data_IF_992313873731
#
_entry.id   IF_992313873731
#
_cell.length_a   1.000
_cell.length_b   1.000
_cell.length_c   1.000
_cell.angle_alpha   90.00
_cell.angle_beta   90.00
_cell.angle_gamma   90.00
#
_symmetry.space_group_name_H-M   'P 1'
#
loop_
_entity.id
_entity.type
_entity.pdbx_description
1 polymer ?
#
# COMPACT_ATOMS: atom_id res chain seq x y z
N UNK A 1 -8.16 -36.91 30.13
CA UNK A 1 -7.33 -35.42 29.91
C UNK A 1 -6.83 -35.58 28.50
N UNK A 2 -6.47 -36.66 28.37
CA UNK A 2 -5.05 -36.22 27.05
C UNK A 2 -5.31 -36.08 25.94
N UNK A 3 -6.66 -36.52 25.35
CA UNK A 3 -7.26 -36.76 24.23
C UNK A 3 -7.78 -35.29 23.53
N UNK A 4 -8.56 -34.12 24.80
CA UNK A 4 -9.40 -33.13 24.13
C UNK A 4 -8.11 -31.92 24.24
N UNK A 5 -6.67 -31.93 25.03
CA UNK A 5 -5.52 -31.36 24.65
C UNK A 5 -4.89 -32.02 23.22
N UNK A 6 -5.01 -33.03 23.25
CA UNK A 6 -4.49 -33.63 20.99
C UNK A 6 -5.07 -32.54 20.39
N UNK A 7 -6.51 -32.63 20.20
CA UNK A 7 -7.52 -32.11 19.61
C UNK A 7 -7.30 -30.51 19.70
N UNK A 8 -7.18 -29.94 20.37
CA UNK A 8 -7.34 -28.31 20.88
C UNK A 8 -5.71 -27.90 19.96
N UNK A 9 -4.69 -28.78 20.19
CA UNK A 9 -3.22 -28.16 19.56
C UNK A 9 -3.24 -28.41 17.96
N UNK A 10 -4.05 -29.86 17.18
CA UNK A 10 -4.65 -29.66 16.22
C UNK A 10 -5.00 -28.48 15.47
N UNK A 11 -6.15 -28.32 15.93
CA UNK A 11 -7.16 -27.13 15.81
C UNK A 11 -6.05 -25.76 15.99
N UNK A 12 -5.56 -25.64 16.76
CA UNK A 12 -4.36 -24.55 16.85
C UNK A 12 -3.33 -24.60 15.78
N UNK A 13 -2.73 -25.76 15.46
CA UNK A 13 -1.66 -26.05 14.13
C UNK A 13 -2.43 -25.75 13.05
N UNK A 14 -3.61 -26.30 12.48
CA UNK A 14 -4.55 -25.83 11.74
C UNK A 14 -4.68 -24.27 11.21
N UNK A 15 -5.16 -23.37 12.33
CA UNK A 15 -4.84 -21.93 12.63
C UNK A 15 -3.88 -21.63 11.95
N UNK A 16 -2.66 -21.68 12.57
CA UNK A 16 -1.36 -21.26 12.12
C UNK A 16 -1.02 -21.46 11.05
N UNK A 17 -1.14 -22.58 10.25
CA UNK A 17 -1.07 -23.24 9.08
C UNK A 17 -1.38 -22.43 8.13
N UNK A 18 -3.16 -22.15 8.42
CA UNK A 18 -3.84 -21.15 7.61
C UNK A 18 -3.37 -19.45 7.60
N UNK A 19 -2.85 -19.01 8.96
CA UNK A 19 -2.12 -17.74 8.76
C UNK A 19 -0.76 -17.57 8.04
N UNK A 20 -0.42 -18.25 8.15
CA UNK A 20 1.02 -18.72 7.21
C UNK A 20 1.23 -18.60 5.76
N UNK A 21 -0.16 -19.70 5.49
CA UNK A 21 -0.02 -19.63 3.46
C UNK A 21 -0.81 -18.45 3.41
N UNK A 22 -1.91 -17.50 4.03
CA UNK A 22 -2.70 -16.18 3.67
C UNK A 22 -1.50 -15.11 4.04
N UNK A 23 -0.47 -15.25 4.59
CA UNK A 23 0.65 -14.11 4.96
C UNK A 23 1.81 -14.16 3.87
N UNK A 24 1.86 -15.53 3.40
CA UNK A 24 2.75 -16.23 2.14
C UNK A 24 1.99 -15.52 1.08
N UNK A 25 0.80 -15.68 0.62
CA UNK A 25 0.15 -15.16 -0.47
C UNK A 25 -0.35 -13.55 -0.51
N UNK A 26 -0.12 -13.03 0.60
CA UNK A 26 -0.55 -11.75 0.91
C UNK A 26 0.76 -10.91 0.66
N UNK A 27 1.85 -11.16 0.81
CA UNK A 27 3.47 -11.09 0.78
C UNK A 27 3.76 -10.94 -0.66
N UNK A 28 3.56 -11.97 -1.49
CA UNK A 28 3.96 -12.35 -2.52
C UNK A 28 2.98 -11.24 -3.47
N UNK A 29 1.56 -11.45 -3.54
CA UNK A 29 0.61 -10.17 -4.52
C UNK A 29 1.43 -8.80 -4.41
N UNK A 30 1.78 -8.58 -2.76
CA UNK A 30 2.57 -6.93 -2.29
C UNK A 30 3.33 -6.94 -3.18
N UNK A 31 4.31 -8.15 -3.29
CA UNK A 31 6.16 -7.93 -3.80
C UNK A 31 6.17 -7.19 -5.24
N UNK A 32 4.93 -8.41 -6.22
CA UNK A 32 4.27 -7.92 -7.49
C UNK A 32 3.52 -6.94 -8.12
N UNK A 33 2.61 -6.44 -7.03
CA UNK A 33 2.11 -4.73 -7.08
C UNK A 33 2.87 -3.84 -7.11
N UNK A 34 3.38 -3.39 -5.90
CA UNK A 34 4.88 -2.78 -5.52
C UNK A 34 5.47 -2.31 -6.43
N UNK A 35 6.46 -3.01 -7.08
CA UNK A 35 6.60 -2.05 -8.37
C UNK A 35 6.07 -1.55 -9.53
N UNK A 36 4.85 -1.90 -10.23
CA UNK A 36 3.63 -1.49 -10.48
C UNK A 36 3.27 0.23 -9.79
N UNK A 37 2.73 0.08 -9.04
CA UNK A 37 2.12 0.88 -8.17
C UNK A 37 3.37 1.86 -7.79
N UNK A 38 4.63 1.80 -7.67
CA UNK A 38 5.32 2.44 -7.48
C UNK A 38 5.36 3.21 -8.98
N UNK A 39 5.75 2.61 -9.72
CA UNK A 39 6.07 2.77 -11.53
C UNK A 39 4.42 3.59 -11.84
N UNK A 40 3.51 3.95 -11.35
CA UNK A 40 2.39 4.44 -11.76
C UNK A 40 2.28 5.66 -11.05
N UNK A 41 2.36 5.74 -9.36
CA UNK A 41 1.71 6.32 -8.43
C UNK A 41 2.57 7.50 -8.36
N UNK A 42 4.01 7.47 -8.40
CA UNK A 42 5.15 7.78 -7.79
C UNK A 42 4.96 8.97 -9.50
N UNK A 43 5.67 8.57 -10.43
CA UNK A 43 5.33 9.77 -11.76
C UNK A 43 4.09 10.45 -11.73
N UNK A 44 2.99 9.20 -11.67
CA UNK A 44 1.67 10.25 -11.54
C UNK A 44 1.11 11.67 -10.72
N UNK A 45 1.58 11.69 -9.49
CA UNK A 45 1.51 12.02 -8.48
C UNK A 45 2.40 13.41 -8.48
N UNK A 46 3.41 13.30 -8.99
CA UNK A 46 4.80 14.34 -9.19
C UNK A 46 4.09 15.09 -10.62
N UNK A 47 3.77 14.38 -11.46
CA UNK A 47 3.65 15.33 -13.16
C UNK A 47 2.05 16.16 -12.51
N UNK A 48 1.20 15.10 -11.69
CA UNK A 48 -0.01 16.35 -11.58
C UNK A 48 0.03 17.56 -10.48
N UNK A 49 1.24 17.71 -9.57
CA UNK A 49 2.11 18.54 -8.60
C UNK A 49 2.24 19.33 -9.41
N UNK A 50 3.63 19.25 -10.37
CA UNK A 50 3.69 20.04 -11.75
C UNK A 50 2.66 20.76 -12.20
N UNK A 51 1.72 19.90 -13.39
CA UNK A 51 0.65 20.75 -14.00
C UNK A 51 -0.28 21.55 -12.92
N UNK A 52 -0.50 21.47 -11.27
CA UNK A 52 -0.50 22.19 -10.72
C UNK A 52 -0.43 23.33 -10.19
N UNK A 53 1.22 23.12 -10.14
CA UNK A 53 1.80 24.50 -10.07
C UNK A 53 2.30 25.38 -10.92
N UNK A 54 2.52 24.64 -11.90
CA UNK A 54 2.30 25.51 -13.22
C UNK A 54 0.87 26.27 -13.91
N UNK A 55 -0.14 25.60 -13.71
CA UNK A 55 -1.41 26.09 -14.20
C UNK A 55 -2.42 26.75 -13.07
N UNK A 56 -1.92 26.63 -11.81
CA UNK A 56 -2.93 26.67 -10.87
C UNK A 56 -1.87 27.88 -10.32
N UNK A 57 -0.91 28.31 -10.08
CA UNK A 57 0.05 29.43 -9.60
C UNK A 57 0.70 30.22 -10.39
N UNK A 58 1.41 29.60 -11.76
CA UNK A 58 2.74 30.23 -12.18
C UNK A 58 1.91 31.04 -13.40
N UNK A 59 0.53 30.33 -14.24
CA UNK A 59 -0.10 30.76 -15.24
C UNK A 59 -1.34 31.34 -14.71
N UNK A 60 -1.73 31.44 -13.63
CA UNK A 60 -3.37 31.42 -12.90
C UNK A 60 -4.51 31.46 -13.62
N UNK A 61 -4.17 30.14 -14.05
CA UNK A 61 -5.47 30.16 -14.96
C UNK A 61 -6.85 30.17 -14.15
N UNK A 62 -7.70 30.97 -15.04
CA UNK A 62 -8.87 31.12 -14.04
C UNK A 62 -9.75 30.10 -14.09
N UNK A 63 -9.92 29.05 -14.83
CA UNK A 63 -11.05 28.00 -14.72
C UNK A 63 -10.11 26.64 -13.85
N UNK A 64 -8.87 26.73 -13.64
CA UNK A 64 -8.46 25.34 -13.14
C UNK A 64 -8.00 25.34 -11.54
N UNK A 65 -8.91 24.07 -11.40
CA UNK A 65 -8.90 23.85 -10.04
C UNK A 65 -7.42 23.85 -9.10
N UNK A 66 -6.90 24.41 -9.01
CA UNK A 66 -5.39 24.34 -8.77
C UNK A 66 -5.68 23.60 -6.73
N UNK A 67 -6.23 23.78 -5.74
CA UNK A 67 -6.31 23.06 -4.82
C UNK A 67 -7.00 22.04 -4.99
N UNK A 68 -7.87 21.78 -6.05
CA UNK A 68 -8.52 20.42 -5.89
C UNK A 68 -7.80 19.16 -6.85
N UNK A 69 -6.76 19.97 -7.58
CA UNK A 69 -5.15 18.71 -8.57
C UNK A 69 -4.62 19.12 -7.19
N UNK A 70 -4.12 20.26 -6.55
CA UNK A 70 -2.54 19.84 -5.04
C UNK A 70 -3.34 18.78 -4.75
N UNK A 71 -4.61 18.57 -3.90
CA UNK A 71 -5.23 18.01 -2.79
C UNK A 71 -5.06 16.39 -3.36
N UNK A 72 -5.67 16.44 -4.75
CA UNK A 72 -5.37 14.81 -5.82
C UNK A 72 -4.00 14.04 -5.89
N UNK A 73 -3.29 15.25 -6.29
CA UNK A 73 -1.37 15.10 -6.19
C UNK A 73 -1.10 14.56 -4.88
N UNK A 74 -1.55 15.31 -3.39
CA UNK A 74 -0.62 14.63 -2.19
C UNK A 74 -1.56 13.43 -1.81
N UNK A 75 -3.17 13.50 -2.21
CA UNK A 75 -3.44 12.28 -1.87
C UNK A 75 -3.25 10.86 -2.56
N UNK A 76 -2.76 10.70 -3.85
CA UNK A 76 -2.17 10.12 -4.42
C UNK A 76 -0.73 9.75 -3.72
N UNK A 77 -0.32 10.53 -3.46
CA UNK A 77 0.99 10.19 -2.96
C UNK A 77 1.35 9.83 -1.17
N UNK A 78 0.30 10.28 -1.08
CA UNK A 78 0.07 9.68 0.66
C UNK A 78 -0.75 8.14 0.16
N UNK A 79 -1.63 7.69 -0.72
CA UNK A 79 -1.99 6.39 -0.95
C UNK A 79 -0.33 5.59 -1.36
N UNK A 80 0.03 6.14 -1.75
CA UNK A 80 1.61 5.56 -2.02
C UNK A 80 2.43 5.12 -1.00
N UNK A 81 2.66 6.11 -0.20
CA UNK A 81 3.33 6.17 1.07
C UNK A 81 2.85 5.20 1.86
N UNK A 82 1.56 4.84 2.46
CA UNK A 82 0.34 4.15 3.01
C UNK A 82 0.88 2.50 2.76
N UNK A 83 0.48 2.60 1.39
CA UNK A 83 0.87 1.00 0.53
C UNK A 83 2.30 0.74 0.79
N UNK A 84 3.23 1.64 0.24
CA UNK A 84 4.53 1.28 0.48
C UNK A 84 5.00 0.68 2.09
N UNK A 85 4.43 1.86 3.00
CA UNK A 85 4.61 1.20 4.29
C UNK A 85 4.09 0.00 5.04
N UNK A 86 2.91 -0.25 4.40
CA UNK A 86 2.82 -1.40 4.39
C UNK A 86 3.43 -2.92 3.77
N UNK A 87 3.56 -2.38 3.08
CA UNK A 87 5.03 -3.45 2.35
C UNK A 87 6.21 -3.91 3.16
N UNK A 88 6.64 -2.38 3.64
CA UNK A 88 7.81 -2.42 4.84
C UNK A 88 7.50 -3.00 5.87
N UNK A 89 5.82 -3.15 6.59
CA UNK A 89 6.04 -3.47 7.85
C UNK A 89 5.48 -5.15 7.56
N UNK A 90 5.04 -5.24 6.33
CA UNK A 90 4.91 -6.87 6.13
C UNK A 90 6.01 -7.90 6.11
N UNK A 91 6.84 -6.83 5.10
CA UNK A 91 8.18 -7.85 5.09
C UNK A 91 9.40 -7.47 6.34
N UNK A 92 8.78 -6.62 7.39
CA UNK A 92 9.38 -6.42 8.25
C UNK A 92 9.68 -7.47 9.19
N UNK A 93 7.91 -8.02 9.45
CA UNK A 93 7.86 -9.25 9.63
C UNK A 93 8.50 -9.99 9.41
N UNK A 94 9.32 -10.26 8.42
CA UNK A 94 10.21 -11.34 8.13
C UNK A 94 11.25 -11.63 8.29
N UNK A 95 11.60 -10.56 9.05
CA UNK A 95 13.02 -10.37 9.56
C UNK A 95 13.25 -10.28 10.78
N UNK A 96 12.01 -10.70 11.73
CA UNK A 96 12.48 -11.25 13.37
C UNK A 96 11.25 -12.61 13.54
#
# INVERSE_FOLDING_TARGET
MTLKNTVVVGLRGLGVLALACAYVLLTTLFAMVEPVLRLVLLPASFLMFWVTILFGFVLDAPHFPAWGMLMFSVSLFLVYVAVAGLGYLLVGFQRD
#
